data_IF_291875914318
#
_entry.id   IF_291875914318
#
_cell.length_a   1.000
_cell.length_b   1.000
_cell.length_c   1.000
_cell.angle_alpha   90.00
_cell.angle_beta   90.00
_cell.angle_gamma   90.00
#
_symmetry.space_group_name_H-M   'P 1'
#
loop_
_entity.id
_entity.type
_entity.pdbx_description
1 polymer ?
#
# COMPACT_ATOMS: atom_id res chain seq x y z
N UNK A 1 -7.49 8.57 1.70
CA UNK A 1 -8.36 7.77 0.72
C UNK A 1 -9.44 6.65 1.02
N UNK A 2 -10.42 5.77 0.88
CA UNK A 2 -11.08 4.91 1.33
C UNK A 2 -10.27 4.05 0.49
N UNK A 3 -9.86 2.52 0.72
CA UNK A 3 -9.84 1.99 -0.75
C UNK A 3 -11.13 1.80 -1.77
N UNK A 4 -12.52 1.58 -0.92
CA UNK A 4 -13.84 1.31 -1.63
C UNK A 4 -13.83 2.02 -2.65
N UNK A 5 -12.94 3.23 -2.85
CA UNK A 5 -13.31 4.30 -3.97
C UNK A 5 -12.30 4.32 -4.94
N UNK A 6 -11.30 3.29 -4.93
CA UNK A 6 -10.47 2.70 -5.78
C UNK A 6 -11.07 1.96 -6.18
N UNK A 7 -11.41 2.00 -8.15
CA UNK A 7 -11.46 0.85 -9.07
C UNK A 7 -11.07 -0.48 -8.30
N UNK A 8 -12.01 -1.47 -8.30
CA UNK A 8 -11.90 -2.63 -7.61
C UNK A 8 -10.47 -3.54 -8.80
N UNK A 9 -10.34 -3.14 -10.10
CA UNK A 9 -8.86 -3.64 -11.10
C UNK A 9 -7.67 -2.76 -10.14
N UNK A 10 -8.00 -2.03 -9.80
CA UNK A 10 -7.09 -0.96 -9.07
C UNK A 10 -6.53 -1.19 -7.74
N UNK A 11 -7.60 -1.50 -6.81
CA UNK A 11 -7.01 -2.46 -5.83
C UNK A 11 -5.91 -3.27 -5.79
N UNK A 12 -5.36 -2.51 -4.50
CA UNK A 12 -3.85 -3.57 -4.53
C UNK A 12 -3.79 -5.19 -4.37
N UNK A 13 -4.82 -5.83 -3.86
CA UNK A 13 -5.03 -7.31 -3.77
C UNK A 13 -5.57 -7.71 -5.55
N UNK A 14 -6.30 -7.09 -5.89
CA UNK A 14 -7.20 -7.38 -6.98
C UNK A 14 -6.04 -6.74 -8.24
N UNK A 15 -5.45 -5.72 -8.28
CA UNK A 15 -4.04 -5.74 -9.01
C UNK A 15 -3.09 -6.50 -8.93
N UNK A 16 -2.54 -6.84 -8.08
CA UNK A 16 -1.76 -8.24 -8.17
C UNK A 16 -1.97 -9.46 -8.18
N UNK A 17 -2.98 -9.74 -7.83
CA UNK A 17 -3.91 -11.14 -8.58
C UNK A 17 -3.81 -11.35 -10.21
N UNK A 18 -3.98 -9.98 -10.47
CA UNK A 18 -4.01 -9.84 -12.21
C UNK A 18 -2.97 -9.96 -13.04
N UNK A 19 -2.16 -9.01 -12.37
CA UNK A 19 -0.90 -8.06 -13.11
C UNK A 19 0.40 -8.71 -12.27
N UNK A 20 0.44 -9.31 -11.17
CA UNK A 20 1.50 -10.04 -10.48
C UNK A 20 2.14 -9.28 -9.52
N UNK A 21 2.58 -9.47 -8.44
CA UNK A 21 3.77 -8.13 -7.47
C UNK A 21 4.18 -7.72 -8.25
N UNK A 22 5.07 -7.48 -9.71
CA UNK A 22 5.62 -6.66 -10.34
C UNK A 22 4.95 -5.65 -10.77
N UNK A 23 3.96 -5.35 -10.60
CA UNK A 23 2.76 -4.22 -11.45
C UNK A 23 2.46 -3.45 -10.22
N UNK A 24 3.04 -3.57 -9.05
CA UNK A 24 2.57 -3.02 -7.82
C UNK A 24 3.69 -1.91 -7.45
N UNK A 25 3.74 -1.03 -6.91
CA UNK A 25 4.23 -0.08 -6.57
C UNK A 25 5.01 -0.09 -5.04
N UNK A 26 5.86 0.56 -4.57
CA UNK A 26 6.23 -0.28 -3.05
C UNK A 26 5.10 -0.04 -1.66
N UNK A 27 4.85 1.02 -2.35
CA UNK A 27 3.04 1.83 -1.22
C UNK A 27 2.51 0.62 -1.76
N UNK A 28 1.63 0.04 -2.20
CA UNK A 28 0.80 -0.55 -2.52
C UNK A 28 1.69 -2.30 -2.30
N UNK A 29 2.71 -2.33 -2.01
CA UNK A 29 3.22 -3.61 -1.58
C UNK A 29 3.35 -3.56 -0.06
N UNK A 30 3.80 -2.75 0.40
CA UNK A 30 3.56 -2.32 2.09
C UNK A 30 1.99 -2.26 2.54
N UNK A 31 1.13 -1.67 1.77
CA UNK A 31 -0.31 -1.48 2.05
C UNK A 31 -0.84 -3.13 1.98
N UNK A 32 0.08 -3.73 1.01
CA UNK A 32 -0.96 -5.07 1.33
C UNK A 32 -0.27 -5.96 2.63
N UNK A 33 0.91 -5.71 2.99
CA UNK A 33 1.75 -6.50 4.03
C UNK A 33 0.91 -5.43 5.66
N UNK A 34 0.47 -4.27 5.69
CA UNK A 34 0.21 -3.69 6.70
C UNK A 34 -1.62 -4.14 6.60
N UNK A 35 -1.93 -4.48 5.35
CA UNK A 35 -3.01 -5.62 5.75
C UNK A 35 -4.38 -4.45 5.95
N UNK A 36 -3.88 -3.68 7.09
CA UNK A 36 -5.16 -3.17 8.16
C UNK A 36 -4.84 -1.68 8.27
N UNK A 37 -5.87 -0.95 8.24
CA UNK A 37 -5.49 0.76 8.16
C UNK A 37 -5.99 1.32 9.63
N UNK A 38 -6.20 2.19 10.01
CA UNK A 38 -6.78 2.75 11.12
C UNK A 38 -7.80 3.32 11.51
N UNK A 39 -8.73 3.97 12.18
CA UNK A 39 -10.12 4.46 12.17
C UNK A 39 -9.98 5.79 10.89
N UNK A 40 -9.02 6.20 10.82
CA UNK A 40 -8.41 7.66 10.16
C UNK A 40 -7.85 7.45 8.56
N UNK A 41 -7.24 6.24 8.37
CA UNK A 41 -6.38 6.11 7.66
C UNK A 41 -6.27 4.62 6.92
N UNK A 42 -6.65 4.46 5.59
CA UNK A 42 -6.34 3.06 5.23
C UNK A 42 -4.98 2.81 4.96
N UNK A 43 -4.90 1.63 4.83
CA UNK A 43 -3.36 0.84 4.79
C UNK A 43 -2.83 1.37 3.50
N UNK A 44 -3.19 1.89 2.51
CA UNK A 44 -2.04 2.80 1.34
C UNK A 44 -2.13 4.25 1.90
N UNK A 45 -2.71 4.83 2.76
CA UNK A 45 -2.81 6.07 3.23
C UNK A 45 -1.41 5.69 4.53
N UNK A 46 -1.18 4.77 4.90
CA UNK A 46 -0.15 4.64 6.12
C UNK A 46 0.59 3.94 5.36
N UNK A 47 1.10 3.28 4.49
CA UNK A 47 2.31 3.30 3.57
C UNK A 47 2.45 4.25 2.63
N UNK A 48 1.70 5.19 2.13
CA UNK A 48 2.40 6.22 1.85
C UNK A 48 3.07 6.94 2.66
N UNK A 49 2.53 7.36 4.04
CA UNK A 49 2.83 8.34 5.07
C UNK A 49 4.51 7.64 4.99
N UNK A 50 4.37 6.02 5.71
CA UNK A 50 5.93 5.58 5.98
C UNK A 50 6.80 5.91 5.08
N UNK A 51 6.24 5.51 3.54
CA UNK A 51 7.69 5.41 2.41
C UNK A 51 8.33 6.93 2.43
N UNK A 52 7.24 8.19 1.95
CA UNK A 52 7.56 9.36 2.38
C UNK A 52 8.34 10.11 3.92
N UNK A 53 8.23 9.08 4.63
CA UNK A 53 8.96 9.52 5.94
C UNK A 53 10.52 9.14 6.47
N UNK A 54 10.83 7.64 5.52
CA UNK A 54 12.17 7.36 5.26
C UNK A 54 13.03 8.12 4.23
N UNK A 55 14.52 7.93 4.07
CA UNK A 55 14.97 8.41 2.97
C UNK A 55 15.29 6.96 1.85
N UNK A 56 15.19 5.99 2.57
CA UNK A 56 15.26 5.00 1.98
C UNK A 56 14.31 4.01 2.51
N UNK A 57 13.94 2.25 2.21
CA UNK A 57 12.86 1.67 2.05
C UNK A 57 13.20 0.57 3.42
N UNK A 58 14.48 0.23 3.48
CA UNK A 58 15.67 -0.39 4.46
C UNK A 58 15.65 0.55 5.81
N UNK A 59 15.29 1.65 5.46
CA UNK A 59 15.38 2.42 7.35
C UNK A 59 13.81 1.72 7.66
N UNK A 60 13.11 1.46 7.35
CA UNK A 60 11.30 1.25 8.10
C UNK A 60 12.16 -0.18 9.21
N UNK A 61 12.72 -0.72 8.81
CA UNK A 61 13.03 -2.13 10.03
C UNK A 61 14.07 -2.36 10.77
N UNK A 62 14.69 -0.29 10.70
CA UNK A 62 16.22 -0.19 11.79
C UNK A 62 15.35 0.86 12.92
#
# INVERSE_FOLDING_TARGET
MLIKEIKKENRPIEKMLRLGPESLTNEELLAILINTGTKNKSSLDISYDIINSVANLADVLN
#
